data_IF_724237386719
#
_entry.id   IF_724237386719
#
_cell.length_a   1.000
_cell.length_b   1.000
_cell.length_c   1.000
_cell.angle_alpha   90.00
_cell.angle_beta   90.00
_cell.angle_gamma   90.00
#
_symmetry.space_group_name_H-M   'P 1'
#
loop_
_entity.id
_entity.type
_entity.pdbx_description
1 polymer ?
#
# COMPACT_ATOMS: atom_id res chain seq x y z
N UNK A 1 4.05 20.03 28.48
CA UNK A 1 4.03 18.23 27.82
C UNK A 1 3.26 18.78 26.52
N UNK A 2 2.39 19.33 26.05
CA UNK A 2 1.33 19.65 25.16
C UNK A 2 2.20 19.25 23.31
N UNK A 3 3.30 19.65 23.56
CA UNK A 3 3.89 19.51 21.85
C UNK A 3 4.37 17.82 21.74
N UNK A 4 4.54 17.19 22.79
CA UNK A 4 5.15 15.83 22.67
C UNK A 4 4.76 14.92 22.34
N UNK A 5 2.77 15.53 22.64
CA UNK A 5 1.46 14.62 21.89
C UNK A 5 1.40 14.80 20.40
N UNK A 6 2.20 15.68 20.14
CA UNK A 6 1.56 16.19 18.77
C UNK A 6 2.68 15.68 17.83
N UNK A 7 3.79 16.07 18.44
CA UNK A 7 5.20 15.54 17.47
C UNK A 7 4.56 14.05 16.21
N UNK A 8 4.45 13.09 16.96
CA UNK A 8 4.27 11.85 16.49
C UNK A 8 3.51 12.08 14.63
N UNK A 9 2.36 12.97 15.14
CA UNK A 9 1.00 13.03 13.78
C UNK A 9 1.18 14.56 13.04
N UNK A 10 2.35 15.52 13.43
CA UNK A 10 3.06 16.34 12.42
C UNK A 10 3.14 16.04 10.97
N UNK A 11 4.09 15.28 10.65
CA UNK A 11 3.99 14.26 9.28
C UNK A 11 2.51 13.71 8.84
N UNK A 12 1.19 13.24 9.58
CA UNK A 12 0.48 12.96 9.13
C UNK A 12 -0.32 13.98 8.34
N UNK A 13 -0.06 15.50 8.53
CA UNK A 13 -0.94 16.48 7.84
C UNK A 13 -0.40 16.53 6.30
N UNK A 14 0.54 16.63 6.06
CA UNK A 14 1.40 16.48 4.33
C UNK A 14 0.34 15.50 3.73
N UNK A 15 0.76 14.00 4.20
CA UNK A 15 -0.31 13.17 3.51
C UNK A 15 -1.52 13.25 3.62
N UNK A 16 -2.50 13.72 3.99
CA UNK A 16 -3.61 14.35 4.24
C UNK A 16 -3.75 15.09 2.97
N UNK A 17 -3.38 16.41 2.70
CA UNK A 17 -3.82 17.58 2.05
C UNK A 17 -2.70 16.92 0.40
N UNK A 18 -2.07 16.35 0.32
CA UNK A 18 -1.41 15.72 -0.59
C UNK A 18 -2.62 15.34 -1.23
N UNK A 19 -3.30 14.04 -0.26
CA UNK A 19 -4.53 13.24 -1.13
C UNK A 19 -5.82 13.95 -1.59
N UNK A 20 -5.64 14.51 -0.52
CA UNK A 20 -6.93 15.71 -0.58
C UNK A 20 -6.65 16.96 -2.12
N UNK A 21 -5.79 17.41 -2.23
CA UNK A 21 -5.32 18.51 -3.64
C UNK A 21 -5.56 16.99 -4.91
N UNK A 22 -4.76 15.99 -4.52
CA UNK A 22 -4.07 14.71 -5.71
C UNK A 22 -6.09 14.78 -6.19
N UNK A 23 -6.82 14.37 -5.38
CA UNK A 23 -8.65 13.97 -5.56
C UNK A 23 -9.26 15.12 -6.53
N UNK A 24 -9.03 16.34 -6.01
CA UNK A 24 -9.12 17.73 -6.33
C UNK A 24 -8.68 17.65 -7.66
N UNK A 25 -9.58 17.41 -8.91
CA UNK A 25 -9.77 17.86 -10.59
C UNK A 25 -10.00 19.41 -10.59
N UNK A 26 -10.39 19.99 -9.74
CA UNK A 26 -10.92 21.37 -10.50
C UNK A 26 -9.69 22.33 -9.55
N UNK A 27 -9.32 21.88 -8.71
CA UNK A 27 -8.68 22.64 -7.74
C UNK A 27 -9.12 23.70 -6.83
N UNK A 28 -10.05 23.77 -6.33
CA UNK A 28 -10.85 24.31 -5.67
C UNK A 28 -11.01 24.09 -3.53
N UNK A 29 -9.83 22.43 -3.55
CA UNK A 29 -9.35 21.92 -2.57
C UNK A 29 -8.14 22.21 -2.44
N UNK A 30 -7.51 23.75 -2.37
CA UNK A 30 -6.11 24.02 -2.36
C UNK A 30 -6.09 24.00 -0.72
N UNK A 31 -5.07 23.71 -0.44
CA UNK A 31 -4.30 23.60 1.30
C UNK A 31 -3.50 24.87 2.24
N UNK A 32 -3.27 24.84 1.13
CA UNK A 32 -1.80 26.30 1.16
C UNK A 32 -2.87 27.50 2.48
N UNK A 33 -3.71 27.74 2.59
CA UNK A 33 -4.17 28.75 3.40
C UNK A 33 -3.93 28.10 4.84
N UNK A 34 -4.89 26.60 4.57
CA UNK A 34 -4.97 25.70 6.29
C UNK A 34 -3.18 25.73 6.45
N UNK A 35 -2.47 25.34 5.52
CA UNK A 35 -0.65 24.90 5.84
C UNK A 35 -0.87 26.63 6.40
N UNK A 36 -0.96 26.95 5.99
CA UNK A 36 -0.24 28.53 6.74
C UNK A 36 -0.93 28.94 8.00
N UNK A 37 -2.33 28.43 8.29
CA UNK A 37 -2.74 28.42 9.34
C UNK A 37 -2.58 27.60 10.75
N UNK A 38 -2.55 26.47 9.96
CA UNK A 38 -1.73 25.28 11.03
C UNK A 38 -0.02 25.31 11.15
N UNK A 39 0.97 26.26 10.63
CA UNK A 39 1.80 26.76 10.61
C UNK A 39 1.95 27.54 11.91
N UNK A 40 1.28 28.75 11.92
CA UNK A 40 0.98 29.80 12.80
C UNK A 40 0.37 28.75 14.12
N UNK A 41 -0.29 27.59 14.27
CA UNK A 41 -0.73 27.62 15.56
C UNK A 41 0.71 26.68 16.18
N UNK A 42 1.10 26.05 14.84
CA UNK A 42 2.46 24.72 15.73
C UNK A 42 3.76 26.12 16.25
N UNK A 43 3.69 26.86 15.64
CA UNK A 43 4.84 28.36 16.09
C UNK A 43 4.46 27.99 17.26
N UNK A 44 2.95 29.07 17.53
CA UNK A 44 2.83 29.84 18.63
C UNK A 44 2.88 28.36 19.94
N UNK A 45 2.41 27.43 19.62
CA UNK A 45 2.99 26.17 20.03
C UNK A 45 3.97 25.48 20.75
N UNK A 46 4.89 25.56 20.13
CA UNK A 46 6.35 26.03 20.18
C UNK A 46 6.83 26.68 21.17
N UNK A 47 6.51 27.92 20.83
CA UNK A 47 6.87 29.44 21.73
C UNK A 47 6.43 29.17 23.73
N UNK A 48 4.95 28.07 23.54
CA UNK A 48 4.13 28.38 24.65
C UNK A 48 4.97 27.22 25.48
N UNK A 49 5.42 26.10 24.82
CA UNK A 49 5.23 24.17 25.29
C UNK A 49 6.67 24.96 26.34
N UNK A 50 7.58 25.62 26.67
CA UNK A 50 8.38 25.53 27.60
C UNK A 50 8.18 26.68 28.86
N UNK A 51 7.16 27.71 28.43
CA UNK A 51 6.42 28.67 29.30
C UNK A 51 5.46 28.61 29.95
N UNK A 52 4.39 28.24 29.12
CA UNK A 52 3.01 28.23 29.69
C UNK A 52 2.06 26.87 28.95
N UNK A 53 2.04 26.09 29.94
CA UNK A 53 1.40 24.82 30.14
C UNK A 53 -0.44 25.08 29.56
N UNK A 54 -0.68 25.46 29.50
CA UNK A 54 -2.64 26.12 29.38
C UNK A 54 -2.57 26.50 28.59
N UNK A 55 -2.00 27.47 27.87
CA UNK A 55 -1.72 28.03 26.44
C UNK A 55 -1.54 27.47 25.61
N UNK A 56 -0.29 26.03 25.85
CA UNK A 56 0.20 24.82 25.16
C UNK A 56 -0.94 24.32 24.92
N UNK A 57 -1.69 23.82 25.78
CA UNK A 57 -2.98 22.56 25.82
C UNK A 57 -4.27 23.73 24.76
N UNK A 58 -3.88 24.68 25.08
CA UNK A 58 -5.33 25.67 24.09
C UNK A 58 -4.89 25.24 22.23
N UNK A 59 -3.59 25.65 22.12
CA UNK A 59 -2.80 25.46 20.75
C UNK A 59 -3.04 23.79 20.18
N UNK A 60 -3.00 22.76 21.35
CA UNK A 60 -3.57 21.68 20.97
C UNK A 60 -4.44 21.51 20.65
N UNK A 61 -5.49 22.03 21.21
CA UNK A 61 -6.87 21.41 20.89
C UNK A 61 -7.23 22.18 19.19
N UNK A 62 -6.59 23.64 19.35
CA UNK A 62 -6.74 24.10 17.60
C UNK A 62 -6.09 23.28 16.73
N UNK A 63 -5.15 22.79 16.94
CA UNK A 63 -4.16 21.58 16.20
C UNK A 63 -5.34 20.11 16.17
N UNK A 64 -5.72 19.76 17.14
CA UNK A 64 -6.96 18.86 17.13
C UNK A 64 -8.24 18.89 16.13
N UNK A 65 -8.86 20.13 16.50
CA UNK A 65 -9.92 20.79 15.27
C UNK A 65 -9.19 20.93 13.97
N UNK A 66 -8.14 21.33 13.61
CA UNK A 66 -7.40 21.52 12.13
C UNK A 66 -7.39 20.02 11.66
N UNK A 67 -6.55 19.00 12.27
CA UNK A 67 -6.61 17.95 11.97
C UNK A 67 -7.99 16.97 11.80
N UNK A 68 -8.74 17.32 12.70
CA UNK A 68 -10.19 17.02 12.33
C UNK A 68 -10.87 17.37 11.16
N UNK A 69 -10.85 18.96 11.20
CA UNK A 69 -11.26 19.61 9.76
C UNK A 69 -10.93 18.78 8.44
N UNK A 70 -9.38 18.54 8.29
CA UNK A 70 -8.43 18.08 7.22
C UNK A 70 -9.30 16.09 6.95
N UNK A 71 -9.51 15.94 8.40
CA UNK A 71 -10.42 14.10 8.24
C UNK A 71 -11.23 14.42 7.54
N UNK A 72 -12.01 15.12 8.03
CA UNK A 72 -13.53 15.62 7.89
C UNK A 72 -13.74 15.68 6.05
N UNK A 73 -13.03 16.54 5.30
CA UNK A 73 -12.48 16.77 4.14
C UNK A 73 -12.25 15.74 3.10
N UNK A 74 -11.37 14.90 3.45
CA UNK A 74 -10.74 13.78 3.55
C UNK A 74 -11.96 12.67 2.99
N UNK A 75 -12.51 12.31 4.26
CA UNK A 75 -14.09 11.63 4.12
C UNK A 75 -15.02 12.38 3.19
N UNK A 76 -15.12 13.43 2.80
CA UNK A 76 -16.13 13.86 1.83
C UNK A 76 -15.46 13.37 0.23
N UNK A 77 -13.89 13.25 0.14
CA UNK A 77 -13.68 12.83 -0.74
C UNK A 77 -14.00 11.12 -1.46
N UNK A 78 -14.30 10.80 -2.95
CA UNK A 78 -14.72 9.68 -3.24
C UNK A 78 -13.29 8.86 -3.02
N UNK A 79 -13.66 7.39 -2.64
CA UNK A 79 -12.89 6.46 -2.19
C UNK A 79 -12.08 6.28 -3.63
N UNK A 80 -12.63 6.35 -4.92
CA UNK A 80 -11.89 5.99 -5.78
C UNK A 80 -11.22 6.89 -6.14
N UNK A 81 -11.29 8.19 -5.91
CA UNK A 81 -10.25 9.38 -5.82
C UNK A 81 -9.11 9.09 -5.00
N UNK A 82 -8.88 8.25 -4.22
CA UNK A 82 -7.89 8.53 -3.40
C UNK A 82 -6.59 7.83 -3.68
N UNK A 83 -5.26 7.92 -4.19
CA UNK A 83 -4.31 7.34 -3.75
C UNK A 83 -3.97 6.55 -3.02
N UNK A 84 -4.49 5.16 -2.73
CA UNK A 84 -4.07 4.52 -1.84
C UNK A 84 -3.01 3.60 -1.68
N UNK A 85 -2.44 3.97 -3.17
CA UNK A 85 -1.39 2.71 -4.10
C UNK A 85 0.45 2.78 -2.95
N UNK A 86 0.30 3.96 -2.52
CA UNK A 86 1.58 4.77 -1.74
C UNK A 86 1.32 4.51 -0.42
N UNK A 87 0.57 4.09 -0.18
CA UNK A 87 0.11 3.46 1.62
C UNK A 87 0.63 4.68 2.21
N UNK A 88 1.38 5.95 2.31
CA UNK A 88 1.72 6.56 2.75
C UNK A 88 0.25 7.34 3.89
N UNK A 89 -0.43 7.51 3.37
CA UNK A 89 -1.88 8.01 3.87
C UNK A 89 -2.93 6.89 4.56
N UNK A 90 -2.75 6.02 4.54
CA UNK A 90 -3.23 4.69 4.82
C UNK A 90 -2.54 4.65 6.61
N UNK A 91 -0.91 4.41 6.12
CA UNK A 91 -0.11 4.86 7.49
C UNK A 91 0.03 6.07 8.63
N UNK A 92 -0.40 7.03 7.89
CA UNK A 92 -0.55 8.53 8.57
C UNK A 92 -2.10 8.27 9.01
N UNK A 93 -3.66 8.14 8.40
CA UNK A 93 -4.64 7.88 9.15
C UNK A 93 -4.66 6.82 10.28
N UNK A 94 -3.95 5.54 9.44
CA UNK A 94 -3.99 4.44 10.69
C UNK A 94 -3.20 4.87 12.09
N UNK A 95 -2.20 5.77 11.48
CA UNK A 95 -1.22 5.82 13.16
C UNK A 95 -2.53 7.26 13.95
N UNK A 96 -3.01 8.10 13.55
CA UNK A 96 -4.21 8.71 14.27
C UNK A 96 -5.46 7.83 14.47
N UNK A 97 -6.03 6.95 13.64
CA UNK A 97 -6.45 6.39 14.29
C UNK A 97 -6.33 5.53 15.67
N UNK A 98 -5.11 5.01 15.96
CA UNK A 98 -4.85 4.11 17.27
C UNK A 98 -4.42 5.12 18.46
N UNK A 99 -3.68 5.90 17.80
CA UNK A 99 -2.58 6.39 18.88
C UNK A 99 -2.81 7.84 19.47
N UNK A 100 -3.71 8.91 18.47
CA UNK A 100 -4.16 10.13 19.07
C UNK A 100 -5.04 10.28 20.32
N UNK A 101 -4.59 11.21 21.17
CA UNK A 101 -5.34 11.31 22.39
C UNK A 101 -6.59 12.17 22.14
N UNK A 102 -7.00 12.73 20.74
CA UNK A 102 -8.42 13.07 20.82
C UNK A 102 -9.15 12.69 19.85
N UNK A 103 -10.22 11.75 21.20
CA UNK A 103 -11.52 11.01 20.11
C UNK A 103 -12.40 11.30 19.08
N UNK A 104 -12.35 12.72 19.13
CA UNK A 104 -12.70 13.40 17.77
C UNK A 104 -12.33 12.89 16.65
N UNK A 105 -10.41 13.10 16.73
CA UNK A 105 -9.56 13.02 15.03
C UNK A 105 -9.68 11.22 15.33
N UNK A 106 -9.77 10.55 16.27
CA UNK A 106 -9.78 8.82 16.62
C UNK A 106 -11.07 8.32 15.92
N UNK A 107 -12.01 9.10 15.51
CA UNK A 107 -13.38 9.07 15.34
C UNK A 107 -13.68 8.97 13.50
N UNK A 108 -12.88 10.50 13.63
CA UNK A 108 -12.77 10.58 12.04
C UNK A 108 -11.73 9.70 11.34
N UNK A 109 -11.37 9.53 11.39
CA UNK A 109 -9.79 8.60 10.77
C UNK A 109 -10.07 7.10 11.14
N UNK A 110 -10.93 6.84 11.91
CA UNK A 110 -11.74 4.80 11.54
C UNK A 110 -12.94 5.43 11.08
N UNK A 111 -13.73 6.46 10.61
CA UNK A 111 -14.59 6.60 9.56
C UNK A 111 -14.01 6.95 8.36
N UNK A 112 -12.98 7.45 8.20
CA UNK A 112 -11.93 7.77 6.93
C UNK A 112 -11.30 6.06 6.22
N UNK A 113 -10.92 5.22 6.78
CA UNK A 113 -10.63 4.11 7.33
C UNK A 113 -11.91 3.35 6.50
N UNK A 114 -13.08 3.15 7.42
CA UNK A 114 -14.23 2.85 7.08
C UNK A 114 -14.64 3.01 5.30
N UNK A 115 -14.72 4.31 4.94
CA UNK A 115 -14.76 4.54 3.55
C UNK A 115 -14.08 4.01 2.44
N UNK A 116 -13.23 4.09 3.15
CA UNK A 116 -11.79 3.06 2.17
C UNK A 116 -12.39 1.91 1.78
N UNK A 117 -12.56 0.94 2.82
CA UNK A 117 -12.82 -0.64 2.83
C UNK A 117 -14.03 -1.07 2.07
N UNK A 118 -15.07 -0.02 2.29
CA UNK A 118 -16.57 0.15 1.83
C UNK A 118 -16.21 0.68 0.40
N UNK A 119 -15.54 1.19 -0.78
CA UNK A 119 -14.67 1.45 -1.99
C UNK A 119 -14.69 0.30 -2.05
N UNK A 120 -13.17 -0.51 -2.07
CA UNK A 120 -12.82 -1.24 -2.23
C UNK A 120 -13.67 -2.35 -2.82
N UNK A 121 -14.33 -2.65 -1.50
CA UNK A 121 -15.11 -3.46 -1.34
C UNK A 121 -16.22 -3.75 -2.59
N UNK A 122 -17.10 -2.54 -2.80
CA UNK A 122 -18.02 -1.51 -4.15
C UNK A 122 -17.15 -1.95 -4.97
N UNK A 123 -15.75 -1.53 -5.48
CA UNK A 123 -15.14 -1.82 -6.59
C UNK A 123 -15.21 -3.33 -6.74
N UNK A 124 -15.13 -4.36 -6.19
CA UNK A 124 -14.45 -5.51 -6.05
C UNK A 124 -15.83 -6.24 -6.39
N UNK A 125 -17.19 -5.67 -6.40
CA UNK A 125 -18.69 -6.45 -6.13
C UNK A 125 -18.64 -5.75 -7.45
N UNK A 126 -18.49 -4.89 -8.27
CA UNK A 126 -18.83 -4.20 -9.66
C UNK A 126 -17.81 -5.18 -10.37
N UNK A 127 -16.88 -5.21 -10.03
CA UNK A 127 -15.86 -6.55 -10.98
C UNK A 127 -16.10 -7.28 -11.40
N UNK A 128 -16.80 -8.03 -9.97
CA UNK A 128 -17.66 -9.89 -10.21
C UNK A 128 -18.52 -9.71 -10.89
N UNK A 129 -19.44 -8.94 -11.15
CA UNK A 129 -20.23 -8.47 -11.37
C UNK A 129 -20.49 -8.41 -13.35
N UNK A 130 -19.54 -7.66 -13.08
CA UNK A 130 -18.45 -7.18 -14.85
C UNK A 130 -18.46 -8.64 -15.48
N UNK A 131 -17.54 -9.55 -15.02
CA UNK A 131 -16.98 -10.84 -15.42
C UNK A 131 -18.36 -11.97 -15.69
N UNK A 132 -19.25 -11.96 -14.70
CA UNK A 132 -20.20 -12.91 -14.75
C UNK A 132 -21.54 -12.34 -15.78
N UNK A 133 -21.38 -11.02 -16.30
CA UNK A 133 -22.31 -10.58 -17.40
C UNK A 133 -21.27 -11.04 -18.72
N UNK A 134 -20.67 -11.61 -18.66
CA UNK A 134 -19.42 -11.88 -19.89
C UNK A 134 -20.02 -13.37 -20.22
N UNK A 135 -21.09 -13.35 -21.27
CA UNK A 135 -21.65 -14.79 -21.51
C UNK A 135 -20.79 -15.31 -22.61
N UNK A 136 -20.80 -16.01 -22.85
CA UNK A 136 -19.85 -17.19 -23.67
C UNK A 136 -20.56 -16.97 -24.95
N UNK A 137 -19.35 -16.56 -25.85
CA UNK A 137 -19.95 -16.21 -27.51
C UNK A 137 -19.66 -17.80 -27.75
N UNK A 138 -21.02 -18.09 -28.41
CA UNK A 138 -21.79 -19.07 -29.09
C UNK A 138 -21.35 -19.05 -29.99
N UNK A 139 -19.58 -19.71 -30.75
CA UNK A 139 -19.70 -19.39 -32.15
C UNK A 139 -19.82 -20.80 -32.64
N UNK A 140 -21.36 -20.02 -33.14
CA UNK A 140 -22.31 -20.78 -34.60
C UNK A 140 -21.15 -21.34 -36.18
N UNK A 141 -20.08 -22.43 -35.78
CA UNK A 141 -19.69 -23.23 -36.83
C UNK A 141 -21.09 -23.25 -37.91
N UNK A 142 -21.24 -22.82 -38.66
CA UNK A 142 -22.35 -22.55 -39.61
C UNK A 142 -21.25 -23.56 -40.70
N UNK A 143 -21.01 -24.74 -40.70
CA UNK A 143 -20.28 -25.91 -42.13
C UNK A 143 -22.06 -25.88 -42.82
N UNK A 144 -21.66 -25.23 -44.13
CA UNK A 144 -22.22 -25.38 -45.15
C UNK A 144 -21.48 -26.56 -45.94
N UNK A 145 -21.38 -27.82 -46.93
CA UNK A 145 -20.33 -28.37 -47.29
C UNK A 145 -21.51 -28.10 -48.71
N UNK A 146 -21.18 -27.74 -50.40
CA UNK A 146 -21.64 -27.84 -51.04
C UNK A 146 -20.83 -26.79 -52.16
N UNK A 147 -20.44 -27.13 -53.62
CA UNK A 147 -19.86 -28.56 -54.46
C UNK A 147 -19.07 -27.83 -56.11
N UNK A 148 -18.51 -28.29 -56.57
CA UNK A 148 -18.19 -28.54 -57.81
C UNK A 148 -18.30 -27.09 -58.99
N UNK A 149 -18.36 -26.75 -59.83
CA UNK A 149 -16.15 -27.01 -60.26
C UNK A 149 -16.54 -26.10 -61.72
N UNK A 150 -15.52 -26.19 -62.24
CA UNK A 150 -15.17 -25.57 -63.37
C UNK A 150 -14.74 -24.27 -63.81
N UNK A 151 -13.57 -24.13 -64.47
CA UNK A 151 -13.09 -22.79 -65.89
C UNK A 151 -12.01 -22.30 -65.67
N UNK A 152 -10.47 -22.97 -66.03
CA UNK A 152 -9.89 -21.81 -66.77
C UNK A 152 -9.46 -21.65 -68.02
N UNK A 153 -8.39 -21.23 -68.96
CA UNK A 153 -7.69 -19.88 -68.11
C UNK A 153 -7.20 -18.98 -68.98
N UNK A 154 -6.63 -17.89 -68.59
CA UNK A 154 -5.39 -17.16 -69.39
C UNK A 154 -5.58 -16.14 -69.37
N UNK A 155 -4.80 -14.83 -68.48
CA UNK A 155 -3.73 -14.21 -69.10
C UNK A 155 -2.98 -13.31 -68.13
N UNK A 156 -2.01 -13.67 -68.00
CA UNK A 156 -0.88 -12.80 -67.06
C UNK A 156 0.39 -12.04 -68.40
N UNK A 157 0.57 -10.75 -68.22
CA UNK A 157 1.97 -10.25 -67.17
C UNK A 157 1.77 -8.80 -66.78
N UNK A 158 1.64 -8.98 -65.49
CA UNK A 158 2.88 -8.15 -64.41
C UNK A 158 3.57 -6.63 -65.18
N UNK A 159 3.73 -5.80 -64.40
CA UNK A 159 3.84 -5.42 -62.43
C UNK A 159 3.49 -3.78 -62.42
N UNK A 160 2.95 -3.65 -61.27
CA UNK A 160 3.44 -2.35 -60.49
C UNK A 160 2.91 -2.32 -58.66
N UNK A 161 3.62 -1.91 -57.80
CA UNK A 161 3.62 -1.74 -56.54
C UNK A 161 2.71 -2.21 -55.96
N UNK A 162 3.25 -2.57 -54.55
CA UNK A 162 2.84 -2.83 -53.18
C UNK A 162 1.58 -1.87 -52.46
N UNK A 163 0.68 -1.75 -51.98
CA UNK A 163 -0.24 -1.23 -51.11
C UNK A 163 -0.24 -2.04 -49.76
N UNK A 164 0.98 -1.96 -48.78
CA UNK A 164 0.71 -2.42 -47.84
C UNK A 164 -0.51 -2.60 -46.67
N UNK A 165 -1.50 -3.27 -46.58
CA UNK A 165 -2.12 -3.61 -45.27
C UNK A 165 -1.87 -5.54 -45.39
N UNK A 166 -2.08 -5.59 -43.69
CA UNK A 166 -2.15 -7.16 -43.37
C UNK A 166 -3.19 -7.72 -43.19
N UNK A 167 -3.39 -9.20 -44.03
CA UNK A 167 -4.48 -9.90 -43.07
C UNK A 167 -3.59 -10.81 -42.25
N UNK A 168 -3.75 -10.44 -41.08
CA UNK A 168 -3.07 -11.02 -39.89
C UNK A 168 -3.92 -12.43 -39.79
N UNK A 169 -3.80 -13.31 -40.17
CA UNK A 169 -4.35 -14.89 -40.17
C UNK A 169 -3.21 -15.57 -39.53
N UNK A 170 -2.62 -15.23 -38.92
CA UNK A 170 -1.82 -16.45 -37.88
C UNK A 170 -2.69 -17.25 -37.51
N UNK A 171 -3.45 -18.30 -37.53
CA UNK A 171 -3.94 -19.59 -37.05
C UNK A 171 -4.19 -19.59 -35.49
N UNK A 172 -5.25 -19.34 -35.18
CA UNK A 172 -5.44 -19.10 -33.44
C UNK A 172 -4.72 -20.81 -32.96
N UNK A 173 -4.67 -21.43 -33.43
CA UNK A 173 -4.05 -23.18 -33.18
C UNK A 173 -2.64 -23.14 -33.05
N UNK A 174 -1.78 -22.01 -33.56
CA UNK A 174 -0.49 -21.70 -33.50
C UNK A 174 -0.34 -21.04 -32.13
N UNK A 175 -1.79 -20.08 -31.40
CA UNK A 175 -1.37 -19.16 -30.56
C UNK A 175 -1.77 -20.34 -29.07
N UNK A 176 -2.66 -20.85 -29.06
CA UNK A 176 -2.97 -21.41 -28.33
C UNK A 176 -2.01 -22.85 -28.03
N UNK A 177 -1.37 -23.53 -28.93
CA UNK A 177 -0.23 -24.40 -28.73
C UNK A 177 0.94 -23.48 -27.71
N UNK A 178 1.22 -22.32 -28.24
CA UNK A 178 2.35 -21.14 -27.86
C UNK A 178 1.83 -20.81 -26.13
N UNK A 179 0.99 -20.51 -26.39
CA UNK A 179 0.34 -20.40 -24.81
C UNK A 179 0.16 -21.42 -23.74
N UNK A 180 -0.15 -22.64 -24.46
CA UNK A 180 0.04 -24.12 -23.70
C UNK A 180 1.79 -24.34 -23.14
N UNK A 181 2.69 -24.15 -24.44
CA UNK A 181 3.94 -24.43 -24.03
C UNK A 181 4.42 -23.47 -23.08
N UNK A 182 4.21 -22.16 -23.14
CA UNK A 182 4.89 -21.32 -21.77
C UNK A 182 4.00 -21.72 -20.50
N UNK A 183 2.89 -22.44 -19.96
CA UNK A 183 1.64 -22.45 -19.28
C UNK A 183 3.07 -23.84 -18.54
N UNK A 184 2.85 -24.63 -19.23
CA UNK A 184 3.66 -25.87 -18.92
C UNK A 184 5.25 -26.04 -17.86
N UNK A 185 5.71 -24.70 -18.90
CA UNK A 185 7.54 -24.27 -18.77
C UNK A 185 7.12 -23.87 -17.56
N UNK A 186 6.48 -22.90 -17.09
CA UNK A 186 6.40 -21.87 -15.54
C UNK A 186 6.02 -22.84 -14.79
N UNK A 187 5.10 -24.18 -14.64
CA UNK A 187 4.79 -25.18 -13.82
C UNK A 187 5.88 -25.52 -13.63
N UNK A 188 7.11 -26.38 -14.52
CA UNK A 188 7.52 -27.00 -14.24
C UNK A 188 9.17 -26.34 -13.91
N UNK A 189 9.82 -25.16 -13.66
CA UNK A 189 9.93 -24.41 -13.29
C UNK A 189 9.98 -24.24 -11.90
N UNK A 190 8.38 -23.71 -11.33
CA UNK A 190 7.91 -24.18 -9.61
C UNK A 190 8.55 -25.14 -9.08
N UNK A 191 7.94 -26.56 -9.81
CA UNK A 191 8.00 -27.41 -9.27
C UNK A 191 9.73 -27.81 -9.18
N UNK A 192 10.39 -27.43 -10.36
CA UNK A 192 12.13 -27.26 -9.65
C UNK A 192 12.67 -26.59 -8.40
N UNK A 193 12.07 -25.67 -8.46
CA UNK A 193 12.45 -25.01 -7.59
C UNK A 193 12.22 -24.89 -6.08
N UNK A 194 11.18 -25.76 -5.80
CA UNK A 194 10.61 -26.56 -4.99
C UNK A 194 11.65 -27.86 -4.70
N UNK A 195 11.81 -28.26 -5.55
CA UNK A 195 13.04 -29.52 -5.11
C UNK A 195 14.38 -29.35 -5.07
N UNK A 196 14.33 -28.22 -5.72
CA UNK A 196 16.07 -27.34 -5.12
C UNK A 196 15.86 -27.32 -3.75
N UNK A 197 14.53 -26.30 -2.61
CA UNK A 197 14.48 -26.02 -1.94
C UNK A 197 14.99 -27.21 -1.13
N UNK A 198 14.15 -28.33 -1.28
CA UNK A 198 13.93 -29.75 -0.41
C UNK A 198 14.98 -30.33 -0.50
N UNK A 199 16.56 -30.65 -1.66
CA UNK A 199 17.55 -30.96 -1.45
C UNK A 199 18.49 -30.04 -0.72
N UNK A 200 18.31 -28.96 -0.53
CA UNK A 200 18.98 -27.57 0.12
C UNK A 200 18.42 -27.74 1.95
N UNK A 201 17.78 -28.16 2.06
CA UNK A 201 17.20 -28.50 3.34
C UNK A 201 17.49 -29.90 4.90
N UNK A 202 18.82 -30.12 4.37
CA UNK A 202 19.34 -30.63 5.43
C UNK A 202 20.41 -30.76 5.97
N UNK A 203 20.61 -30.02 6.78
CA UNK A 203 22.01 -30.25 8.36
C UNK A 203 20.76 -29.93 9.26
N UNK A 204 20.58 -31.18 10.25
CA UNK A 204 20.15 -30.67 10.95
C UNK A 204 21.47 -30.59 12.25
N UNK A 205 21.46 -29.15 12.84
CA UNK A 205 22.32 -28.51 13.59
C UNK A 205 22.34 -29.38 14.99
N UNK A 206 22.85 -30.29 15.20
CA UNK A 206 22.95 -31.43 16.72
C UNK A 206 23.69 -30.01 17.89
N UNK A 207 23.12 -29.87 18.56
CA UNK A 207 23.61 -28.80 19.27
C UNK A 207 24.55 -29.77 20.60
N UNK A 208 26.11 -28.87 20.57
CA UNK A 208 27.12 -29.79 21.33
C UNK A 208 27.02 -29.50 22.88
N UNK A 209 26.75 -31.36 23.15
CA UNK A 209 26.94 -31.41 24.66
C UNK A 209 27.15 -30.28 25.49
N UNK A 210 26.51 -29.85 27.10
CA UNK A 210 27.07 -29.29 27.83
C UNK A 210 28.56 -29.68 28.63
N UNK A 211 29.38 -29.59 29.09
CA UNK A 211 30.25 -29.75 29.63
C UNK A 211 29.47 -29.93 31.18
N UNK A 212 30.20 -31.48 31.63
CA UNK A 212 30.03 -31.53 32.64
C UNK A 212 30.54 -30.86 34.25
N UNK A 213 30.16 -30.52 34.94
CA UNK A 213 31.16 -30.22 36.08
C UNK A 213 31.94 -29.54 36.92
N UNK A 214 32.09 -27.90 37.34
CA UNK A 214 32.76 -28.83 38.80
C UNK A 214 32.15 -27.11 39.83
N UNK A 215 31.49 -26.89 40.52
CA UNK A 215 31.91 -26.72 42.12
C UNK A 215 31.93 -24.95 42.27
N UNK A 216 30.70 -24.56 42.50
CA UNK A 216 31.05 -23.90 43.72
C UNK A 216 32.38 -23.36 44.30
N UNK A 217 32.56 -21.97 44.83
CA UNK A 217 32.27 -21.07 46.19
C UNK A 217 33.24 -20.26 46.03
N UNK A 218 32.41 -19.11 47.12
CA UNK A 218 33.35 -17.70 47.68
C UNK A 218 32.65 -16.66 47.15
N UNK A 219 31.85 -16.09 47.38
CA UNK A 219 31.38 -15.35 48.73
C UNK A 219 32.14 -13.65 48.56
N UNK A 220 31.15 -12.92 48.76
CA UNK A 220 30.97 -11.51 49.16
C UNK A 220 31.64 -11.21 49.87
N UNK A 221 32.07 -10.38 50.55
CA UNK A 221 32.91 -9.31 51.26
C UNK A 221 31.82 -7.90 51.47
N UNK A 222 30.93 -7.71 52.16
CA UNK A 222 30.30 -6.45 52.71
C UNK A 222 31.04 -5.61 53.36
N UNK A 223 31.12 -4.11 52.67
CA UNK A 223 31.09 -3.32 54.04
C UNK A 223 32.45 -2.74 54.72
N UNK A 224 33.27 -2.01 54.20
CA UNK A 224 34.38 -0.95 55.48
C UNK A 224 33.94 0.50 55.40
N UNK A 225 33.37 0.71 56.25
CA UNK A 225 32.83 2.06 56.58
C UNK A 225 34.01 3.34 56.82
N UNK A 226 33.99 4.25 56.53
CA UNK A 226 34.12 5.54 57.01
C UNK A 226 34.86 5.84 57.95
N UNK A 227 36.48 6.10 58.22
CA UNK A 227 37.29 6.74 59.46
C UNK A 227 37.39 8.07 58.87
N UNK A 228 37.27 8.86 60.06
CA UNK A 228 37.55 10.65 59.53
C UNK A 228 39.06 10.80 59.84
N UNK A 229 38.98 12.15 59.84
CA UNK A 229 40.29 13.05 59.39
C UNK A 229 41.52 12.82 60.75
N UNK A 230 42.70 13.23 60.48
CA UNK A 230 43.86 14.22 61.25
C UNK A 230 44.39 14.62 60.02
N UNK A 231 44.51 16.70 60.65
CA UNK A 231 45.36 17.31 60.39
C UNK A 231 46.70 17.07 60.88
N UNK A 232 48.07 17.73 60.35
CA UNK A 232 48.83 17.70 61.06
C UNK A 232 49.90 18.76 59.94
#
# INVERSE_FOLDING_TARGET
MALRRWKPFLGAFPHIDTAIEAADADGLLSRDEIRGERARIVEMLCDAADDDDEKAEGFCVLLDEAMAASLATLRAVPSERIALASGHIVGAVGALMRDHASERVRGLARDVVRGWRAGVKAELARARAAMDNRAPVVRTNNLKPSSADTGAPAVVPVPARPKKTPPVVSCSVAVEKKMEATKRKLHERYREAEDAKRRRTIQEIRPPRPPTGQRQRNAHPAVRARAPASCA
#
